data_IF_181746658406
#
_entry.id   IF_181746658406
#
_cell.length_a   1.000
_cell.length_b   1.000
_cell.length_c   1.000
_cell.angle_alpha   90.00
_cell.angle_beta   90.00
_cell.angle_gamma   90.00
#
_symmetry.space_group_name_H-M   'P 1'
#
loop_
_entity.id
_entity.type
_entity.pdbx_description
1 polymer ?
#
# COMPACT_ATOMS: atom_id res chain seq x y z
N UNK A 1 -6.86 0.45 -24.95
CA UNK A 1 -6.90 1.59 -25.29
C UNK A 1 -8.04 2.16 -24.31
N UNK A 2 -9.35 2.35 -24.38
CA UNK A 2 -10.00 2.49 -23.46
C UNK A 2 -10.39 2.59 -21.74
N UNK A 3 -9.55 1.41 -21.64
CA UNK A 3 -9.45 1.13 -19.98
C UNK A 3 -8.38 2.31 -19.66
N UNK A 4 -7.47 2.48 -20.18
CA UNK A 4 -6.52 3.87 -19.91
C UNK A 4 -6.95 4.71 -20.10
N UNK A 5 -7.91 5.53 -20.82
CA UNK A 5 -8.56 6.77 -20.63
C UNK A 5 -9.60 6.87 -19.74
N UNK A 6 -10.40 5.65 -19.71
CA UNK A 6 -10.96 5.81 -17.99
C UNK A 6 -9.95 6.24 -17.08
N UNK A 7 -9.01 6.41 -17.33
CA UNK A 7 -8.06 6.02 -15.67
C UNK A 7 -7.67 4.60 -15.15
N UNK A 8 -7.99 4.10 -15.50
CA UNK A 8 -8.03 2.13 -15.42
C UNK A 8 -6.43 1.95 -14.37
N UNK A 9 -5.26 2.60 -15.44
CA UNK A 9 -4.22 2.83 -14.23
C UNK A 9 -3.91 3.04 -12.93
N UNK A 10 -4.90 3.89 -12.65
CA UNK A 10 -5.20 4.92 -11.01
C UNK A 10 -5.26 3.67 -10.16
N UNK A 11 -6.57 2.93 -10.53
CA UNK A 11 -6.79 1.65 -9.44
C UNK A 11 -5.80 0.65 -9.18
N UNK A 12 -5.14 0.05 -10.46
CA UNK A 12 -4.35 -0.52 -11.33
C UNK A 12 -3.21 -0.37 -10.17
N UNK A 13 -2.24 1.01 -10.12
CA UNK A 13 -1.20 1.01 -9.37
C UNK A 13 -1.61 1.11 -7.87
N UNK A 14 -2.90 1.84 -7.31
CA UNK A 14 -3.18 1.92 -6.03
C UNK A 14 -3.08 0.58 -5.21
N UNK A 15 -4.18 -0.11 -5.80
CA UNK A 15 -4.21 -1.61 -5.18
C UNK A 15 -3.34 -2.62 -5.11
N UNK A 16 -2.46 -2.66 -6.47
CA UNK A 16 -1.05 -3.52 -6.44
C UNK A 16 -0.15 -3.04 -5.43
N UNK A 17 -0.09 -1.31 -5.46
CA UNK A 17 0.81 -0.76 -4.36
C UNK A 17 0.66 -1.09 -3.36
N UNK A 18 -0.68 -1.09 -2.42
CA UNK A 18 -1.19 -1.73 -1.79
C UNK A 18 -1.01 -3.27 -1.34
N UNK A 19 -1.21 -4.08 -1.80
CA UNK A 19 -0.39 -5.42 -1.71
C UNK A 19 0.81 -5.24 -1.48
N UNK A 20 1.98 -4.49 -2.30
CA UNK A 20 3.24 -4.92 -2.69
C UNK A 20 3.69 -4.10 -0.99
N UNK A 21 3.12 -3.20 -0.95
CA UNK A 21 3.46 -2.70 0.69
C UNK A 21 3.49 -3.92 1.82
N UNK A 22 1.97 -4.06 1.66
CA UNK A 22 1.86 -5.86 2.63
C UNK A 22 2.57 -6.67 2.36
N UNK A 23 3.37 -7.09 0.88
CA UNK A 23 4.02 -8.03 1.17
C UNK A 23 5.87 -7.69 1.11
N UNK A 24 6.23 -6.52 1.12
CA UNK A 24 7.75 -6.05 1.50
C UNK A 24 7.37 -5.59 3.39
N UNK A 25 6.21 -5.13 3.76
CA UNK A 25 6.63 -5.61 5.21
C UNK A 25 6.42 -7.10 5.86
N UNK A 26 6.09 -7.65 5.23
CA UNK A 26 6.04 -9.26 5.50
C UNK A 26 7.36 -9.88 5.36
N UNK A 27 8.12 -9.51 4.18
CA UNK A 27 9.42 -9.82 3.62
C UNK A 27 10.42 -9.14 4.84
N UNK A 28 9.95 -8.14 5.28
CA UNK A 28 10.87 -7.49 6.34
C UNK A 28 10.63 -8.10 7.79
N UNK A 29 9.58 -8.75 8.21
CA UNK A 29 9.10 -9.72 9.54
C UNK A 29 9.98 -11.20 8.75
N UNK A 30 10.04 -11.46 7.51
CA UNK A 30 10.53 -13.11 7.22
C UNK A 30 12.41 -12.98 7.41
N UNK A 31 13.03 -11.74 6.80
CA UNK A 31 14.14 -11.21 7.24
C UNK A 31 14.97 -11.43 8.58
N UNK A 32 14.01 -10.10 8.88
CA UNK A 32 14.07 -10.59 10.80
C UNK A 32 14.22 -11.96 11.09
N UNK A 33 13.12 -12.40 10.93
CA UNK A 33 13.14 -13.76 11.84
C UNK A 33 14.38 -14.71 11.01
N UNK A 34 14.88 -14.95 9.75
CA UNK A 34 15.98 -15.71 9.43
C UNK A 34 17.11 -15.20 9.63
N UNK A 35 17.49 -14.00 10.09
CA UNK A 35 18.93 -13.39 10.34
C UNK A 35 19.05 -13.63 11.94
N UNK A 36 17.72 -13.56 12.24
CA UNK A 36 17.44 -13.81 14.52
C UNK A 36 17.61 -12.26 14.99
N UNK A 37 17.07 -11.13 14.34
CA UNK A 37 17.65 -9.66 14.82
C UNK A 37 15.77 -9.28 15.39
N UNK A 38 15.48 -8.12 15.90
CA UNK A 38 14.23 -7.70 16.46
C UNK A 38 13.80 -7.05 15.23
N UNK A 39 12.73 -7.05 15.18
CA UNK A 39 11.66 -7.07 13.43
C UNK A 39 11.19 -5.49 13.86
N UNK A 40 12.23 -5.13 13.99
CA UNK A 40 12.33 -3.32 14.76
C UNK A 40 11.30 -2.61 13.13
N UNK A 41 12.30 -2.64 12.00
CA UNK A 41 12.23 -2.19 10.78
C UNK A 41 10.86 -2.37 10.13
N UNK A 42 10.13 -3.52 10.42
CA UNK A 42 8.84 -3.57 10.26
C UNK A 42 7.75 -2.89 10.57
N UNK A 43 8.06 -2.68 11.99
CA UNK A 43 7.14 -1.93 13.03
C UNK A 43 7.23 -0.46 12.51
N UNK A 44 8.20 -0.22 12.11
CA UNK A 44 8.52 1.82 11.68
C UNK A 44 7.57 1.59 10.72
N UNK A 45 7.90 0.57 9.38
CA UNK A 45 7.33 0.26 8.40
C UNK A 45 5.67 0.49 8.21
N UNK A 46 5.19 0.30 8.97
CA UNK A 46 3.94 0.41 9.56
C UNK A 46 3.46 1.82 9.14
N UNK A 47 3.98 3.09 9.29
CA UNK A 47 4.23 4.30 9.57
C UNK A 47 3.77 4.69 8.00
N UNK A 48 4.23 4.29 6.92
CA UNK A 48 4.07 4.55 5.38
C UNK A 48 3.12 3.62 5.01
N UNK A 49 3.06 2.39 5.24
CA UNK A 49 1.57 2.19 4.90
C UNK A 49 0.42 2.59 5.67
N UNK A 50 0.53 2.88 7.02
CA UNK A 50 -0.66 3.74 7.27
C UNK A 50 -0.90 5.01 6.37
N UNK A 51 0.16 5.67 6.12
CA UNK A 51 -0.01 6.86 4.96
C UNK A 51 -0.82 6.55 3.80
N UNK A 52 -0.27 5.46 3.33
CA UNK A 52 -0.82 5.26 1.61
C UNK A 52 -2.49 4.83 1.96
N UNK A 53 -2.11 3.64 2.58
CA UNK A 53 -3.67 3.00 2.95
C UNK A 53 -4.81 4.57 3.32
N UNK A 54 -4.60 5.28 4.51
CA UNK A 54 -5.52 6.47 4.60
C UNK A 54 -5.34 7.50 3.69
N UNK A 55 -4.88 8.06 2.50
CA UNK A 55 -4.27 9.06 1.61
C UNK A 55 -5.07 8.33 0.63
N UNK A 56 -4.37 6.80 -0.13
CA UNK A 56 -4.93 6.24 -1.65
C UNK A 56 -6.17 5.37 -1.16
N UNK A 57 -6.41 4.91 -0.09
CA UNK A 57 -7.58 4.22 0.22
C UNK A 57 -8.65 4.55 0.89
N UNK A 58 -8.40 4.82 2.43
CA UNK A 58 -9.59 5.33 3.17
C UNK A 58 -10.57 6.79 2.67
N UNK A 59 -9.60 7.87 2.30
CA UNK A 59 -9.98 8.84 1.76
C UNK A 59 -10.77 9.21 0.86
N UNK A 60 -10.57 8.61 0.11
CA UNK A 60 -11.51 8.20 -1.30
C UNK A 60 -12.66 7.85 -1.06
N UNK A 61 -12.07 6.44 -0.14
CA UNK A 61 -13.81 5.83 0.14
C UNK A 61 -14.48 6.31 0.87
N UNK A 62 -14.02 7.80 1.87
CA UNK A 62 -14.86 8.43 2.10
C UNK A 62 -15.52 9.53 1.42
N UNK A 63 -15.10 9.41 0.35
CA UNK A 63 -15.40 10.90 -0.77
C UNK A 63 -16.52 10.05 -1.38
N UNK A 64 -17.25 11.02 -2.69
CA UNK A 64 -17.97 10.35 -3.94
C UNK A 64 -17.42 9.26 -5.13
N UNK A 65 -16.50 9.51 -4.85
CA UNK A 65 -15.44 8.32 -6.08
C UNK A 65 -14.11 8.38 -5.75
N UNK A 66 -12.82 7.73 -6.44
CA UNK A 66 -11.33 7.59 -6.34
C UNK A 66 -10.98 9.32 -7.56
N UNK A 67 -11.86 9.80 -7.75
CA UNK A 67 -11.55 11.12 -8.31
C UNK A 67 -11.03 12.41 -7.72
N UNK A 68 -11.31 11.97 -6.43
CA UNK A 68 -10.89 12.88 -5.12
C UNK A 68 -9.99 12.03 -4.46
N UNK A 69 -9.06 11.54 -4.82
CA UNK A 69 -7.89 10.49 -4.12
C UNK A 69 -6.95 11.27 -4.75
#
# INVERSE_FOLDING_TARGET
>A
VRWVQLGGLWPFVALHGAFSLIGFMLRQFEIARLVGIRPYNAIAFSGPIAVFVSVFLMYPLGQSSWFFA
#
